data_IF_229346666343
#
_entry.id   IF_229346666343
#
_cell.length_a   1.000
_cell.length_b   1.000
_cell.length_c   1.000
_cell.angle_alpha   90.00
_cell.angle_beta   90.00
_cell.angle_gamma   90.00
#
_symmetry.space_group_name_H-M   'P 1'
#
loop_
_entity.id
_entity.type
_entity.pdbx_description
1 polymer ?
#
# COMPACT_ATOMS: atom_id res chain seq x y z
N UNK A 1 -12.57 -0.94 69.74
CA UNK A 1 -13.62 -0.97 69.05
C UNK A 1 -12.67 -0.95 67.19
N UNK A 2 -12.63 -1.57 66.98
CA UNK A 2 -12.22 -1.72 65.11
C UNK A 2 -11.93 -0.47 64.53
N UNK A 3 -10.75 -0.34 64.32
CA UNK A 3 -10.31 0.55 63.12
C UNK A 3 -9.89 0.00 62.27
N UNK A 4 -10.72 -0.50 60.82
CA UNK A 4 -10.66 -1.37 59.63
C UNK A 4 -11.22 -0.75 58.72
N UNK A 5 -10.22 -0.22 57.72
CA UNK A 5 -10.77 0.13 56.31
C UNK A 5 -9.77 1.07 55.29
N UNK A 6 -8.54 1.22 55.36
CA UNK A 6 -7.43 2.14 55.14
C UNK A 6 -7.05 1.01 53.67
N UNK A 7 -7.00 -0.17 53.21
CA UNK A 7 -5.46 -0.87 52.26
C UNK A 7 -6.59 -0.86 51.59
N UNK A 8 -7.89 -0.68 51.01
CA UNK A 8 -8.64 -0.94 49.55
C UNK A 8 -8.64 -0.24 48.60
N UNK A 9 -8.81 1.10 48.61
CA UNK A 9 -7.96 1.82 47.70
C UNK A 9 -6.76 2.04 47.21
N UNK A 10 -5.73 2.27 47.82
CA UNK A 10 -4.16 2.41 46.73
C UNK A 10 -3.92 1.34 46.10
N UNK A 11 -4.75 0.03 46.33
CA UNK A 11 -4.11 -1.28 45.05
C UNK A 11 -5.54 -1.33 44.31
N UNK A 12 -6.16 -0.27 44.59
CA UNK A 12 -6.91 -0.58 43.39
C UNK A 12 -6.35 0.84 42.32
N UNK A 13 -5.92 1.58 42.67
CA UNK A 13 -5.18 2.66 41.92
C UNK A 13 -4.12 2.39 41.34
N UNK A 14 -3.07 1.62 42.58
CA UNK A 14 -1.93 0.89 41.34
C UNK A 14 -2.06 0.34 40.34
N UNK A 15 -3.07 -0.28 40.61
CA UNK A 15 -3.38 -1.82 39.65
C UNK A 15 -3.97 -1.01 38.12
N UNK A 16 -4.74 0.21 38.31
CA UNK A 16 -4.89 0.68 37.58
C UNK A 16 -4.13 1.84 36.59
N UNK A 17 -2.93 2.11 37.86
CA UNK A 17 -1.69 2.71 36.55
C UNK A 17 -0.66 1.95 36.04
N UNK A 18 -0.33 0.22 36.60
CA UNK A 18 0.00 -0.34 36.70
C UNK A 18 -0.20 -1.34 34.66
N UNK A 19 -2.02 -0.98 35.06
CA UNK A 19 -2.62 -1.32 33.75
C UNK A 19 -2.69 -0.64 32.69
N UNK A 20 -2.29 1.32 33.18
CA UNK A 20 -2.61 2.35 32.04
C UNK A 20 -0.86 1.99 31.52
N UNK A 21 -0.16 1.77 32.07
CA UNK A 21 1.26 2.15 32.19
C UNK A 21 1.53 0.52 30.95
N UNK A 22 1.23 -0.38 31.14
CA UNK A 22 1.63 -1.51 30.24
C UNK A 22 0.57 -1.46 29.06
N UNK A 23 -0.41 -0.88 29.27
CA UNK A 23 -0.87 -0.75 27.89
C UNK A 23 -0.07 0.55 26.68
N UNK A 24 -0.07 1.02 27.53
CA UNK A 24 0.73 2.21 26.92
C UNK A 24 2.17 1.71 26.04
N UNK A 25 2.70 0.74 26.72
CA UNK A 25 4.20 -0.07 26.50
C UNK A 25 3.76 -1.03 25.40
N UNK A 26 3.13 -1.54 25.95
CA UNK A 26 2.36 -2.52 24.46
C UNK A 26 2.10 -2.03 23.32
N UNK A 27 1.25 -0.38 23.45
CA UNK A 27 0.74 0.15 22.28
C UNK A 27 2.54 0.83 21.76
N UNK A 28 3.28 1.06 21.74
CA UNK A 28 4.49 2.10 21.41
C UNK A 28 5.11 0.81 20.93
N UNK A 29 5.53 -0.71 21.57
CA UNK A 29 6.18 -1.48 21.21
C UNK A 29 5.29 -2.38 19.62
N UNK A 30 4.31 -1.95 20.22
CA UNK A 30 3.48 -2.25 18.49
C UNK A 30 3.76 -1.16 17.22
N UNK A 31 4.12 -0.01 17.66
CA UNK A 31 4.06 0.97 16.84
C UNK A 31 5.76 0.85 16.15
N UNK A 32 6.72 0.37 17.32
CA UNK A 32 8.12 -0.22 16.84
C UNK A 32 8.26 -0.94 15.98
N UNK A 33 7.98 -2.33 16.53
CA UNK A 33 7.85 -3.46 15.38
C UNK A 33 7.54 -2.80 14.40
N UNK A 34 6.27 -2.29 13.78
CA UNK A 34 5.66 -2.02 12.93
C UNK A 34 6.76 -1.15 11.60
N UNK A 35 7.10 0.09 12.37
CA UNK A 35 7.92 0.68 12.06
C UNK A 35 9.07 0.50 11.41
N UNK A 36 9.89 -1.06 12.22
CA UNK A 36 10.42 -1.57 12.00
C UNK A 36 10.52 -2.59 10.66
N UNK A 37 9.48 -3.48 10.54
CA UNK A 37 9.11 -4.02 9.69
C UNK A 37 9.10 -3.18 8.59
N UNK A 38 8.32 -2.04 8.36
CA UNK A 38 8.56 -0.98 7.20
C UNK A 38 10.05 -0.81 6.72
N UNK A 39 10.61 -0.56 7.71
CA UNK A 39 12.30 -0.14 7.25
C UNK A 39 12.87 -0.86 6.32
N UNK A 40 12.36 -2.41 7.32
CA UNK A 40 13.36 -3.25 7.18
C UNK A 40 12.76 -3.62 5.12
N UNK A 41 11.33 -3.88 5.00
CA UNK A 41 10.54 -4.01 3.41
C UNK A 41 10.99 -3.57 2.74
N UNK A 42 10.97 -2.05 3.13
CA UNK A 42 11.72 -1.05 2.02
C UNK A 42 12.30 -1.45 0.85
N UNK A 43 13.37 -2.20 1.68
CA UNK A 43 15.06 -2.40 1.80
C UNK A 43 14.91 -3.89 1.02
N UNK A 44 14.71 -4.46 1.87
CA UNK A 44 14.76 -6.13 1.59
C UNK A 44 14.15 -6.48 0.96
N UNK A 45 12.40 -6.16 1.13
CA UNK A 45 11.38 -6.48 0.40
C UNK A 45 10.89 -7.73 1.10
N UNK A 46 9.92 -8.78 0.93
CA UNK A 46 9.28 -9.48 2.29
C UNK A 46 10.37 -10.78 2.97
N UNK A 47 11.73 -10.35 2.55
CA UNK A 47 12.89 -11.80 2.83
C UNK A 47 12.66 -11.66 4.33
N UNK A 48 12.59 -10.29 5.00
CA UNK A 48 13.18 -10.71 6.46
C UNK A 48 12.06 -11.08 7.13
N UNK A 49 12.52 -11.81 8.60
CA UNK A 49 11.71 -12.61 9.22
C UNK A 49 11.50 -12.02 10.79
N UNK A 50 10.41 -12.22 11.27
CA UNK A 50 10.09 -11.87 12.44
C UNK A 50 11.26 -11.45 13.59
N UNK A 51 12.26 -12.01 13.80
CA UNK A 51 13.63 -12.03 14.34
C UNK A 51 14.46 -11.19 13.62
N UNK A 52 14.21 -10.84 12.86
CA UNK A 52 15.08 -9.64 11.81
C UNK A 52 14.55 -8.54 12.30
N UNK A 53 12.90 -8.23 12.08
CA UNK A 53 12.02 -7.50 12.71
C UNK A 53 12.20 -7.12 14.20
N UNK A 54 12.21 -8.13 15.35
CA UNK A 54 12.27 -7.87 16.83
C UNK A 54 14.05 -7.40 16.88
N UNK A 55 14.86 -7.60 16.27
CA UNK A 55 16.43 -7.05 16.40
C UNK A 55 16.40 -5.64 15.65
N UNK A 56 15.69 -5.40 14.61
CA UNK A 56 15.62 -3.67 14.05
C UNK A 56 14.74 -2.90 14.66
N UNK A 57 13.83 -3.58 15.19
CA UNK A 57 13.28 -2.79 16.25
C UNK A 57 13.84 -2.51 17.91
N UNK A 58 14.44 -3.58 18.70
CA UNK A 58 15.37 -3.61 19.75
C UNK A 58 14.13 -4.00 20.63
N UNK A 59 13.19 -4.77 20.73
CA UNK A 59 12.56 -5.31 21.36
C UNK A 59 12.65 -7.14 21.52
N UNK A 60 12.61 -7.74 22.26
CA UNK A 60 12.20 -9.24 22.55
C UNK A 60 11.68 -9.81 21.57
N UNK A 61 12.00 -10.80 20.87
CA UNK A 61 11.74 -12.25 20.40
C UNK A 61 10.26 -12.90 20.83
N UNK A 62 9.78 -12.89 21.61
CA UNK A 62 8.84 -12.87 22.62
C UNK A 62 8.24 -11.69 22.53
N UNK A 63 8.07 -10.76 22.45
CA UNK A 63 7.43 -9.57 22.22
C UNK A 63 6.76 -9.93 21.15
N UNK A 64 7.67 -9.92 20.35
CA UNK A 64 6.91 -9.73 18.68
C UNK A 64 6.36 -11.00 17.96
N UNK A 65 6.63 -12.64 18.81
CA UNK A 65 5.88 -13.76 18.35
C UNK A 65 4.26 -13.06 19.27
N UNK A 66 4.53 -12.25 20.39
CA UNK A 66 2.97 -12.23 21.18
C UNK A 66 1.98 -11.23 20.27
N UNK A 67 2.67 -10.39 19.80
CA UNK A 67 1.95 -9.41 19.07
C UNK A 67 1.72 -9.37 17.66
N UNK A 68 2.56 -10.49 16.90
CA UNK A 68 2.39 -11.05 15.56
C UNK A 68 2.93 -12.16 15.75
N UNK A 69 2.06 -13.47 16.05
CA UNK A 69 2.22 -14.55 15.93
C UNK A 69 2.81 -15.46 14.37
N UNK A 70 2.34 -15.03 13.36
CA UNK A 70 2.88 -15.03 12.24
C UNK A 70 3.42 -13.74 11.21
N UNK A 71 4.61 -13.92 10.34
CA UNK A 71 4.83 -13.42 9.56
C UNK A 71 3.64 -12.26 8.15
N UNK A 72 3.07 -13.40 8.29
CA UNK A 72 2.16 -13.23 7.02
C UNK A 72 0.97 -12.11 7.92
N UNK A 73 0.54 -12.37 9.49
CA UNK A 73 -0.28 -11.04 10.07
C UNK A 73 0.76 -9.82 10.11
N UNK A 74 2.03 -9.91 10.39
CA UNK A 74 2.92 -8.64 10.65
C UNK A 74 2.85 -7.92 8.87
N UNK A 75 3.23 -8.28 7.91
CA UNK A 75 3.08 -8.46 6.59
C UNK A 75 1.48 -7.33 6.07
N UNK A 76 0.42 -8.32 6.51
CA UNK A 76 -1.14 -7.80 6.73
C UNK A 76 -1.37 -6.07 7.08
N UNK A 77 -0.84 -6.23 8.44
CA UNK A 77 -0.54 -5.18 9.03
C UNK A 77 -0.05 -4.02 8.23
N UNK A 78 1.68 -4.25 8.50
CA UNK A 78 2.34 -2.89 7.52
C UNK A 78 1.61 -2.69 6.23
N UNK A 79 1.17 -4.02 5.23
CA UNK A 79 0.72 -3.13 3.85
C UNK A 79 -0.79 -2.68 4.10
N UNK A 80 -1.61 -3.09 4.81
CA UNK A 80 -3.08 -2.16 5.37
C UNK A 80 -2.67 -0.50 5.28
N UNK A 81 -1.12 -0.33 6.15
CA UNK A 81 -0.94 0.89 7.02
C UNK A 81 -0.28 1.77 5.55
N UNK A 82 0.53 1.01 5.15
CA UNK A 82 0.99 1.33 3.13
C UNK A 82 -0.07 2.12 2.69
N UNK A 83 -1.43 0.87 2.14
CA UNK A 83 -2.08 1.62 1.41
C UNK A 83 -3.27 2.25 2.08
N UNK A 84 -3.50 3.05 3.28
CA UNK A 84 -4.13 3.70 4.01
C UNK A 84 -3.35 5.36 3.67
N UNK A 85 -1.71 5.01 3.81
CA UNK A 85 -0.98 6.24 3.53
C UNK A 85 -1.34 6.35 1.85
N UNK A 86 -1.04 5.70 1.02
CA UNK A 86 -1.32 5.52 -0.24
C UNK A 86 -2.53 6.67 -0.94
N UNK A 87 -3.89 6.11 -0.31
CA UNK A 87 -4.95 6.61 -0.01
C UNK A 87 -5.55 7.90 0.08
N UNK A 88 -4.77 8.47 1.32
CA UNK A 88 -4.98 9.62 2.10
C UNK A 88 -3.99 10.66 0.90
N UNK A 89 -2.48 10.49 0.35
CA UNK A 89 -2.14 10.80 -0.51
C UNK A 89 -2.95 11.26 -1.57
N UNK A 90 -3.40 10.62 -2.44
CA UNK A 90 -4.45 10.07 -3.56
C UNK A 90 -5.30 11.29 -3.28
N UNK A 91 -6.29 10.92 -2.10
CA UNK A 91 -7.28 12.03 -1.82
C UNK A 91 -6.76 13.31 -1.77
N UNK A 92 -5.31 14.01 -1.58
CA UNK A 92 -5.00 14.72 -1.05
C UNK A 92 -4.75 15.36 -2.77
N UNK A 93 -4.40 14.66 -3.40
CA UNK A 93 -4.03 15.03 -4.77
C UNK A 93 -5.23 15.48 -5.51
N UNK A 94 -5.90 14.69 -5.23
CA UNK A 94 -7.57 15.08 -5.29
C UNK A 94 -8.45 16.52 -5.45
N UNK A 95 -7.87 16.96 -4.43
CA UNK A 95 -8.42 18.32 -3.85
C UNK A 95 -7.69 19.46 -4.52
N UNK A 96 -6.74 19.11 -5.49
CA UNK A 96 -6.59 20.50 -6.33
C UNK A 96 -7.77 20.73 -7.44
N UNK A 97 -7.69 22.16 -7.69
CA UNK A 97 -8.93 22.54 -8.59
C UNK A 97 -8.89 22.27 -10.05
N UNK A 98 -7.57 21.80 -10.08
CA UNK A 98 -6.93 21.82 -11.95
C UNK A 98 -7.00 20.11 -11.85
N UNK A 99 -7.71 19.68 -12.64
CA UNK A 99 -7.71 17.77 -13.22
C UNK A 99 -6.41 17.62 -13.68
N UNK A 100 -5.76 18.13 -13.74
CA UNK A 100 -4.28 17.58 -14.71
C UNK A 100 -2.96 17.64 -13.39
N UNK A 101 -3.35 18.71 -12.74
CA UNK A 101 -2.26 18.68 -11.89
C UNK A 101 -2.57 17.53 -10.73
N UNK A 102 -4.31 17.29 -10.27
CA UNK A 102 -4.66 16.14 -9.67
C UNK A 102 -3.77 14.80 -9.95
N UNK A 103 -4.08 14.39 -11.37
CA UNK A 103 -3.79 13.42 -12.10
C UNK A 103 -2.31 13.26 -11.78
N UNK A 104 -1.26 14.28 -12.24
CA UNK A 104 -0.05 14.47 -12.30
C UNK A 104 0.51 13.94 -10.85
N UNK A 105 -0.01 14.49 -9.84
CA UNK A 105 0.70 14.11 -8.27
C UNK A 105 0.15 12.84 -8.11
N UNK A 106 -1.47 12.75 -8.52
CA UNK A 106 -1.66 11.21 -7.78
C UNK A 106 -0.80 10.32 -8.70
N UNK A 107 -0.53 10.14 -9.89
CA UNK A 107 0.54 9.50 -10.55
C UNK A 107 1.87 9.44 -10.13
N UNK A 108 2.50 10.22 -10.08
CA UNK A 108 3.82 10.14 -9.25
C UNK A 108 3.77 9.59 -7.91
N UNK A 109 2.69 9.94 -6.91
CA UNK A 109 2.20 9.48 -6.02
C UNK A 109 2.41 8.01 -5.78
N UNK A 110 1.89 7.24 -6.88
CA UNK A 110 1.71 6.02 -6.78
C UNK A 110 3.15 5.36 -7.36
N UNK A 111 3.50 6.43 -8.56
CA UNK A 111 5.09 5.93 -9.14
C UNK A 111 6.45 5.64 -7.89
N UNK A 112 6.13 6.80 -7.15
CA UNK A 112 7.15 6.88 -5.91
C UNK A 112 7.24 6.12 -4.90
N UNK A 113 5.71 5.19 -4.56
CA UNK A 113 5.49 4.48 -4.06
C UNK A 113 6.06 3.22 -4.61
N UNK A 114 5.54 3.02 -5.39
CA UNK A 114 5.92 1.21 -6.30
C UNK A 114 7.56 1.39 -6.38
N UNK A 115 8.57 2.71 -6.89
CA UNK A 115 9.72 2.31 -6.93
C UNK A 115 10.41 2.57 -5.66
N UNK A 116 9.84 3.32 -4.56
CA UNK A 116 10.62 3.53 -3.59
C UNK A 116 10.60 2.18 -2.54
N UNK A 117 9.68 1.78 -2.23
CA UNK A 117 9.14 0.46 -1.36
C UNK A 117 9.09 -0.94 -2.37
N UNK A 118 10.18 -1.78 -1.93
CA UNK A 118 10.11 -2.90 -2.51
C UNK A 118 9.01 -3.82 -1.95
N UNK A 119 9.09 -4.03 -0.14
CA UNK A 119 7.61 -4.32 0.15
C UNK A 119 6.45 -4.30 -0.15
N UNK A 120 6.35 -2.86 -0.81
CA UNK A 120 4.64 -2.43 -1.12
C UNK A 120 4.80 -3.39 -2.90
N UNK A 121 5.71 -2.86 -3.14
CA UNK A 121 5.54 -3.91 -4.71
C UNK A 121 5.69 -5.25 -4.76
N UNK A 122 5.92 -5.83 -3.89
CA UNK A 122 5.79 -7.46 -3.28
C UNK A 122 4.72 -7.79 -3.11
N UNK A 123 4.12 -6.85 -2.11
CA UNK A 123 2.59 -7.27 -1.77
C UNK A 123 1.37 -6.72 -2.75
N UNK A 124 1.76 -5.51 -3.21
CA UNK A 124 0.89 -5.26 -4.49
C UNK A 124 0.66 -5.91 -5.67
N UNK A 125 2.01 -6.53 -6.23
CA UNK A 125 1.69 -7.47 -7.73
C UNK A 125 2.55 -8.79 -7.43
N UNK A 126 2.97 -9.42 -6.84
CA UNK A 126 3.79 -10.39 -6.40
C UNK A 126 3.62 -11.44 -5.69
N UNK A 127 2.92 -10.77 -4.50
CA UNK A 127 2.40 -12.10 -3.72
C UNK A 127 0.89 -11.38 -3.69
N UNK A 128 0.07 -12.99 -3.89
CA UNK A 128 -1.41 -12.72 -3.82
C UNK A 128 -2.20 -12.02 -2.91
N UNK A 129 -2.51 -10.61 -3.54
CA UNK A 129 -2.62 -9.62 -2.65
C UNK A 129 -3.92 -9.33 -1.81
N UNK A 130 -4.22 -10.01 -2.31
CA UNK A 130 -5.97 -10.54 -1.32
C UNK A 130 -5.54 -11.21 -0.13
N UNK A 131 -4.42 -12.13 0.38
CA UNK A 131 -3.60 -12.33 1.80
C UNK A 131 -3.59 -11.47 2.51
N UNK A 132 -3.42 -10.05 1.75
CA UNK A 132 -2.95 -8.93 2.80
C UNK A 132 -3.39 -7.91 2.97
N UNK A 133 -4.44 -7.83 1.91
CA UNK A 133 -5.34 -6.61 1.27
C UNK A 133 -6.70 -6.29 2.49
N UNK A 134 -7.06 -5.93 2.72
CA UNK A 134 -8.63 -5.49 3.03
C UNK A 134 -8.93 -5.30 1.83
N UNK A 135 -10.50 -5.89 1.92
CA UNK A 135 -11.35 -5.79 0.79
C UNK A 135 -11.57 -4.03 0.59
N UNK A 136 -12.02 -3.40 2.17
CA UNK A 136 -12.44 -2.38 1.75
C UNK A 136 -11.56 -1.04 1.57
N UNK A 137 -10.22 -1.80 1.95
CA UNK A 137 -9.21 -0.75 1.37
C UNK A 137 -9.10 -0.76 0.21
N UNK A 138 -9.21 -1.84 -0.28
CA UNK A 138 -8.57 -2.23 -1.82
C UNK A 138 -9.77 -1.29 -2.97
N UNK A 139 -10.79 -1.39 -2.08
CA UNK A 139 -12.10 -0.99 -2.77
C UNK A 139 -12.11 1.12 -2.76
N UNK A 140 -11.43 1.59 -1.75
CA UNK A 140 -11.65 2.60 -1.24
C UNK A 140 -10.31 3.64 -2.67
N UNK A 141 -8.95 2.67 -2.29
CA UNK A 141 -7.98 3.03 -3.29
C UNK A 141 -8.65 2.62 -4.76
N UNK A 142 -9.51 2.06 -5.40
CA UNK A 142 -10.18 2.13 -6.65
C UNK A 142 -10.61 2.85 -6.59
N UNK A 143 -11.84 3.42 -5.89
CA UNK A 143 -12.64 4.70 -6.24
C UNK A 143 -12.21 5.83 -6.05
N UNK A 144 -10.91 5.95 -5.20
CA UNK A 144 -9.81 7.35 -5.02
C UNK A 144 -9.52 7.53 -6.65
N UNK A 145 -8.61 6.69 -7.20
CA UNK A 145 -8.18 6.57 -8.42
C UNK A 145 -8.90 6.54 -9.54
N UNK A 146 -10.17 5.95 -9.52
CA UNK A 146 -11.14 6.00 -10.90
C UNK A 146 -12.01 7.71 -10.81
N UNK A 147 -12.30 8.45 -9.19
CA UNK A 147 -12.38 9.69 -9.19
C UNK A 147 -11.31 10.70 -10.22
N UNK A 148 -9.92 10.37 -9.64
CA UNK A 148 -9.26 11.04 -10.33
C UNK A 148 -9.01 11.28 -11.83
N UNK A 149 -8.97 9.89 -12.13
CA UNK A 149 -9.15 9.49 -13.71
C UNK A 149 -10.21 10.35 -14.50
N UNK A 150 -11.81 10.19 -13.92
CA UNK A 150 -13.00 10.46 -14.78
C UNK A 150 -12.78 12.37 -14.68
N UNK A 151 -12.38 12.80 -13.42
CA UNK A 151 -12.27 14.19 -13.15
C UNK A 151 -11.63 14.52 -14.46
N UNK A 152 -10.31 14.51 -14.44
CA UNK A 152 -9.28 14.59 -15.48
C UNK A 152 -9.95 14.10 -17.00
N UNK A 153 -10.29 13.25 -17.15
CA UNK A 153 -10.85 12.84 -18.62
C UNK A 153 -12.25 13.68 -19.25
N UNK A 154 -12.82 14.23 -17.86
CA UNK A 154 -14.41 15.06 -17.98
C UNK A 154 -13.60 16.87 -18.44
N UNK A 155 -12.61 17.29 -17.81
CA UNK A 155 -12.30 18.07 -18.31
C UNK A 155 -10.90 18.26 -19.58
N UNK A 156 -10.63 17.20 -20.12
CA UNK A 156 -10.15 16.67 -21.37
C UNK A 156 -8.93 16.65 -21.10
N UNK A 157 -8.50 16.98 -20.05
CA UNK A 157 -6.51 16.76 -19.58
C UNK A 157 -6.31 15.31 -20.08
N UNK A 158 -6.60 14.35 -20.15
CA UNK A 158 -5.92 13.02 -20.46
C UNK A 158 -7.05 12.20 -21.74
N UNK A 159 -6.00 10.98 -22.16
CA UNK A 159 -6.89 10.74 -23.54
C UNK A 159 -8.03 9.86 -22.40
N UNK A 160 -9.10 9.58 -23.60
CA UNK A 160 -10.10 9.31 -23.72
C UNK A 160 -10.09 7.53 -23.23
N UNK A 161 -9.45 6.96 -24.12
CA UNK A 161 -9.05 5.33 -23.75
C UNK A 161 -8.19 5.26 -22.80
N UNK A 162 -7.71 5.80 -22.06
CA UNK A 162 -7.16 5.63 -20.53
C UNK A 162 -8.22 5.22 -19.27
N UNK A 163 -7.67 4.25 -18.45
CA UNK A 163 -8.94 3.29 -17.69
C UNK A 163 -8.15 3.83 -15.97
N UNK A 164 -8.76 3.70 -15.51
CA UNK A 164 -8.59 3.77 -13.75
C UNK A 164 -7.46 2.76 -13.53
N UNK A 165 -7.70 1.36 -14.18
CA UNK A 165 -7.37 -0.05 -14.06
C UNK A 165 -5.29 0.52 -14.94
N UNK A 166 -5.18 1.61 -15.53
CA UNK A 166 -3.84 1.41 -15.98
C UNK A 166 -3.21 2.14 -14.96
N UNK A 167 -3.39 2.68 -13.57
CA UNK A 167 -2.89 2.96 -12.97
C UNK A 167 -1.89 2.57 -11.88
N UNK A 168 -2.25 1.50 -11.79
CA UNK A 168 -1.87 0.64 -10.71
C UNK A 168 -0.60 -0.28 -11.89
N UNK A 169 -0.95 -0.47 -13.48
CA UNK A 169 0.27 -1.29 -14.17
C UNK A 169 1.06 0.14 -14.31
N UNK A 170 0.81 1.07 -14.69
CA UNK A 170 1.53 2.58 -14.41
C UNK A 170 3.08 2.58 -13.32
N UNK A 171 2.34 2.22 -11.97
CA UNK A 171 3.00 2.13 -11.15
C UNK A 171 4.09 0.78 -11.07
N UNK A 172 3.82 0.05 -11.40
CA UNK A 172 4.16 -1.18 -11.46
C UNK A 172 5.60 -0.99 -12.34
N UNK A 173 5.38 -0.46 -13.57
CA UNK A 173 6.07 -0.18 -14.69
C UNK A 173 7.35 1.02 -14.09
N UNK A 174 6.64 1.89 -13.32
CA UNK A 174 8.30 2.55 -12.60
C UNK A 174 8.91 1.71 -11.20
N UNK A 175 8.24 0.90 -11.01
CA UNK A 175 8.35 0.06 -9.81
C UNK A 175 9.93 -1.49 -10.39
N UNK A 176 9.55 -1.58 -11.92
CA UNK A 176 10.36 -2.58 -12.58
C UNK A 176 11.89 -1.62 -13.40
N UNK A 177 11.42 -0.64 -13.31
CA UNK A 177 12.66 0.32 -13.46
C UNK A 177 13.32 0.07 -12.13
N UNK A 178 12.94 0.79 -11.47
CA UNK A 178 13.89 0.80 -10.18
C UNK A 178 14.67 -0.46 -9.46
N UNK A 179 14.02 -1.80 -10.15
CA UNK A 179 14.51 -2.91 -10.00
C UNK A 179 15.49 -3.35 -10.70
N UNK A 180 15.83 -2.62 -12.11
CA UNK A 180 16.30 -2.82 -13.25
C UNK A 180 17.53 -2.53 -13.57
N UNK A 181 17.58 -0.67 -12.75
CA UNK A 181 18.77 0.00 -12.59
C UNK A 181 19.25 0.04 -10.94
N UNK A 182 18.45 -0.79 -10.12
CA UNK A 182 19.19 -0.82 -9.11
C UNK A 182 20.46 0.26 -8.55
N UNK A 183 21.32 -0.13 -7.92
CA UNK A 183 22.16 1.43 -7.01
C UNK A 183 22.43 1.97 -8.01
N UNK A 184 22.60 1.65 -9.07
CA UNK A 184 23.34 2.51 -10.63
C UNK A 184 22.55 3.59 -10.66
N UNK A 185 21.34 3.88 -11.07
CA UNK A 185 20.79 4.83 -10.68
C UNK A 185 18.85 4.61 -10.20
N UNK A 186 19.31 4.97 -9.47
CA UNK A 186 18.08 4.76 -8.20
C UNK A 186 17.04 5.74 -7.88
N UNK A 187 17.03 6.75 -9.21
CA UNK A 187 16.01 7.63 -9.74
C UNK A 187 15.66 7.62 -11.08
N UNK A 188 16.13 6.70 -11.98
CA UNK A 188 15.88 6.88 -13.60
C UNK A 188 14.56 6.51 -13.24
N UNK A 189 13.33 5.95 -12.26
CA UNK A 189 12.33 5.92 -12.52
C UNK A 189 11.02 7.24 -12.93
N UNK A 190 11.78 8.32 -12.42
CA UNK A 190 10.98 9.49 -12.59
C UNK A 190 11.64 9.95 -14.24
N UNK A 191 12.63 9.73 -14.74
CA UNK A 191 12.53 10.15 -16.19
C UNK A 191 11.51 9.50 -17.09
N UNK A 192 10.99 8.04 -16.44
CA UNK A 192 10.06 7.49 -17.37
C UNK A 192 8.47 7.94 -16.64
N UNK A 193 8.37 8.08 -15.34
CA UNK A 193 7.27 8.92 -15.09
C UNK A 193 7.02 9.94 -15.91
N UNK A 194 7.80 11.13 -16.52
CA UNK A 194 7.65 12.34 -17.21
C UNK A 194 7.58 11.75 -18.55
N UNK A 195 7.53 10.39 -19.07
CA UNK A 195 7.26 10.02 -20.20
C UNK A 195 5.75 9.45 -20.07
N UNK A 196 5.84 8.62 -19.05
CA UNK A 196 4.10 8.37 -18.97
C UNK A 196 3.05 9.27 -18.93
N UNK A 197 3.62 10.64 -18.08
CA UNK A 197 2.60 11.61 -17.67
C UNK A 197 2.56 12.23 -19.54
N UNK A 198 3.43 12.47 -20.29
CA UNK A 198 3.00 13.08 -21.63
C UNK A 198 2.24 11.90 -22.50
N UNK A 199 2.63 10.37 -22.11
CA UNK A 199 1.87 9.93 -23.01
C UNK A 199 0.20 9.53 -22.57
N UNK A 200 0.09 9.87 -21.20
CA UNK A 200 -1.89 10.16 -20.38
C UNK A 200 -2.08 11.27 -20.93
N UNK A 201 -1.26 12.39 -21.33
CA UNK A 201 -2.41 13.56 -21.37
C UNK A 201 -2.69 13.65 -22.96
N UNK A 202 -3.91 14.38 -22.92
CA UNK A 202 -4.93 14.65 -24.20
C UNK A 202 -3.86 15.49 -24.93
N UNK A 203 -4.07 15.27 -26.23
CA UNK A 203 -3.11 15.93 -27.58
C UNK A 203 -4.27 15.62 -28.79
N UNK A 204 -3.97 16.08 -29.39
CA UNK A 204 -4.53 16.17 -30.55
C UNK A 204 -3.53 15.30 -31.95
N UNK A 205 -4.64 14.53 -32.40
CA UNK A 205 -4.41 13.15 -33.40
C UNK A 205 -3.23 12.00 -32.82
N UNK A 206 -3.68 11.49 -31.36
CA UNK A 206 -3.22 10.97 -30.77
C UNK A 206 -2.69 9.04 -31.25
N UNK A 207 -2.07 8.41 -31.16
CA UNK A 207 -2.40 6.79 -31.47
C UNK A 207 -3.13 6.58 -30.64
N UNK A 208 -4.24 5.47 -31.29
CA UNK A 208 -5.19 4.85 -30.33
C UNK A 208 -4.55 3.50 -30.24
N UNK A 209 -4.22 2.93 -28.36
CA UNK A 209 -4.18 2.29 -27.70
C UNK A 209 -4.61 0.98 -28.41
N UNK A 210 -3.90 -0.11 -28.74
CA UNK A 210 -3.69 -1.16 -29.31
C UNK A 210 -4.52 -2.54 -29.09
N UNK A 211 -4.55 -2.32 -27.37
CA UNK A 211 -5.23 -2.97 -26.59
C UNK A 211 -6.29 -2.45 -26.15
N UNK A 212 -7.43 -2.75 -25.23
CA UNK A 212 -8.30 -2.18 -24.26
C UNK A 212 -6.95 -2.34 -22.99
N UNK A 213 -7.89 -1.28 -21.70
CA UNK A 213 -6.82 -2.20 -20.55
C UNK A 213 -8.06 -3.20 -19.63
N UNK A 214 -7.65 -3.58 -18.42
CA UNK A 214 -8.12 -4.65 -18.00
C UNK A 214 -9.70 -3.89 -17.21
N UNK A 215 -10.70 -4.78 -17.28
CA UNK A 215 -11.76 -4.84 -16.11
C UNK A 215 -11.07 -4.81 -14.86
N UNK A 216 -11.94 -4.71 -13.79
CA UNK A 216 -11.89 -4.44 -12.86
C UNK A 216 -11.70 -6.50 -12.24
N UNK A 217 -12.42 -6.86 -13.10
CA UNK A 217 -12.23 -8.72 -12.64
C UNK A 217 -11.28 -9.24 -13.28
N UNK A 218 -10.55 -8.12 -14.49
CA UNK A 218 -9.69 -9.15 -15.05
C UNK A 218 -7.94 -8.88 -14.15
N UNK A 219 -8.19 -7.58 -13.49
CA UNK A 219 -7.02 -6.89 -12.67
C UNK A 219 -7.42 -7.51 -11.63
N UNK A 220 -8.31 -7.69 -11.06
CA UNK A 220 -8.37 -8.30 -9.41
C UNK A 220 -7.78 -10.11 -9.71
N UNK A 221 -8.17 -10.87 -11.33
CA UNK A 221 -7.66 -11.80 -11.26
C UNK A 221 -6.35 -11.93 -10.88
N UNK A 222 -5.39 -11.41 -11.82
CA UNK A 222 -4.03 -10.91 -11.65
C UNK A 222 -3.45 -10.66 -11.15
N UNK A 223 -3.91 -10.19 -10.07
CA UNK A 223 -3.60 -9.20 -8.50
C UNK A 223 -3.69 -10.92 -7.31
N UNK A 224 -4.17 -11.71 -7.94
CA UNK A 224 -4.52 -12.81 -6.77
C UNK A 224 -5.77 -12.18 -6.09
N UNK A 225 -6.09 -11.47 -6.48
CA UNK A 225 -7.78 -10.68 -5.31
C UNK A 225 -9.00 -11.39 -5.85
N UNK A 226 -9.11 -12.09 -6.55
CA UNK A 226 -10.26 -13.33 -6.45
C UNK A 226 -9.99 -14.72 -6.33
N UNK A 227 -11.19 -15.11 -5.05
CA UNK A 227 -11.56 -16.15 -4.53
C UNK A 227 -10.43 -17.40 -5.75
N UNK A 228 -10.26 -18.66 -5.10
CA UNK A 228 -9.70 -19.75 -6.27
C UNK A 228 -11.16 -20.17 -6.30
N UNK A 229 -11.96 -19.65 -7.63
CA UNK A 229 -13.42 -20.72 -7.57
C UNK A 229 -13.80 -19.25 -8.59
N UNK A 230 -13.65 -18.56 -9.43
CA UNK A 230 -14.22 -17.22 -10.31
C UNK A 230 -14.40 -18.33 -11.38
N UNK A 231 -15.11 -18.04 -12.24
CA UNK A 231 -15.02 -19.47 -13.56
C UNK A 231 -13.65 -18.68 -14.93
N UNK A 232 -13.34 -19.96 -14.47
CA UNK A 232 -12.21 -20.19 -15.61
C UNK A 232 -12.74 -19.33 -16.97
N UNK A 233 -12.39 -18.33 -17.99
CA UNK A 233 -12.56 -18.10 -19.18
C UNK A 233 -11.59 -19.09 -20.23
N UNK A 234 -11.96 -20.36 -20.64
CA UNK A 234 -11.66 -21.15 -21.59
C UNK A 234 -10.77 -20.80 -22.56
N UNK A 235 -9.63 -20.79 -22.76
CA UNK A 235 -8.76 -20.29 -23.68
C UNK A 235 -9.09 -21.66 -24.82
N UNK A 236 -9.26 -20.21 -26.25
CA UNK A 236 -9.73 -21.21 -27.09
C UNK A 236 -8.56 -21.72 -27.45
N UNK A 237 -8.93 -23.17 -28.03
CA UNK A 237 -7.96 -24.11 -28.47
C UNK A 237 -7.85 -23.77 -30.13
N UNK A 238 -7.14 -24.01 -30.62
CA UNK A 238 -6.33 -23.84 -31.94
C UNK A 238 -6.11 -24.98 -31.98
#
# INVERSE_FOLDING_TARGET
MIQTGGIREDTLNMSAGKQVSLRRDATDNRRRILEAARALFVTKGLSPGLNDVAHHAGVGVATVYRRFPTKSELIHQVYAEALDHCIVKLESAHRSEDAWTAMESALISLCEMSASDRGFREMAFEVSGAEFCPAAARERLISVIAAVVERAKDQGCIRRDLSHTDIPILGMLAGSVNDYAGAVAPDLWRRYVVLMLDGVRRRPAQTHMPARAFTDAQLNSVLGLCPPGGPQTLRPRG
#
